data_IF_432493684270
#
_entry.id   IF_432493684270
#
_cell.length_a   1.000
_cell.length_b   1.000
_cell.length_c   1.000
_cell.angle_alpha   90.00
_cell.angle_beta   90.00
_cell.angle_gamma   90.00
#
_symmetry.space_group_name_H-M   'P 1'
#
loop_
_entity.id
_entity.type
_entity.pdbx_description
1 polymer ?
#
# COMPACT_ATOMS: atom_id res chain seq x y z
N UNK A 1 -3.04 -30.23 15.03
CA UNK A 1 -2.50 -28.75 15.60
C UNK A 1 -0.76 -28.76 15.30
N UNK A 2 -0.32 -29.62 15.26
CA UNK A 2 1.31 -29.84 14.93
C UNK A 2 1.82 -29.47 13.41
N UNK A 3 1.09 -29.73 12.59
CA UNK A 3 0.97 -29.37 10.84
C UNK A 3 0.72 -27.38 11.03
N UNK A 4 -0.14 -27.28 11.68
CA UNK A 4 -0.31 -25.39 11.18
C UNK A 4 0.52 -25.00 12.40
N UNK A 5 1.09 -24.89 13.12
CA UNK A 5 2.14 -24.34 13.78
C UNK A 5 3.76 -24.34 12.45
N UNK A 6 3.99 -25.42 11.92
CA UNK A 6 4.94 -25.69 11.43
C UNK A 6 4.62 -24.64 10.20
N UNK A 7 3.75 -24.22 9.57
CA UNK A 7 2.83 -23.70 8.46
C UNK A 7 3.01 -22.54 8.71
N UNK A 8 2.92 -21.66 9.84
CA UNK A 8 2.96 -20.22 10.44
C UNK A 8 4.52 -19.68 10.46
N UNK A 9 5.74 -20.89 11.26
CA UNK A 9 6.93 -20.89 10.76
C UNK A 9 7.39 -20.65 8.90
N UNK A 10 7.12 -21.37 8.51
CA UNK A 10 6.80 -21.29 6.66
C UNK A 10 6.35 -19.86 6.32
N UNK A 11 5.33 -19.08 6.71
CA UNK A 11 4.93 -18.28 6.26
C UNK A 11 5.33 -17.37 6.69
N UNK A 12 6.10 -17.40 7.90
CA UNK A 12 7.04 -16.16 8.78
C UNK A 12 8.03 -15.96 8.09
N UNK A 13 9.03 -17.16 7.16
CA UNK A 13 10.27 -17.10 6.40
C UNK A 13 10.11 -16.76 5.63
N UNK A 14 8.63 -16.84 4.93
CA UNK A 14 8.73 -15.86 3.42
C UNK A 14 8.15 -14.50 3.85
N UNK A 15 7.51 -14.42 4.79
CA UNK A 15 7.49 -13.12 5.04
C UNK A 15 8.37 -12.24 5.12
N UNK A 16 9.58 -12.81 5.83
CA UNK A 16 10.80 -12.32 6.86
C UNK A 16 11.43 -11.94 5.01
N UNK A 17 11.45 -12.77 3.98
CA UNK A 17 12.01 -12.89 2.49
C UNK A 17 11.49 -11.56 1.79
N UNK A 18 10.40 -11.44 2.07
CA UNK A 18 9.50 -10.24 1.13
C UNK A 18 9.63 -9.12 1.81
N UNK A 19 9.70 -9.00 3.49
CA UNK A 19 9.48 -7.33 3.83
C UNK A 19 10.90 -7.17 4.47
N UNK A 20 11.81 -7.86 4.11
CA UNK A 20 13.14 -7.77 4.75
C UNK A 20 13.82 -6.56 4.86
N UNK A 21 13.51 -5.47 3.52
CA UNK A 21 14.12 -4.31 3.74
C UNK A 21 13.30 -3.34 4.69
N UNK A 22 12.08 -3.55 5.00
CA UNK A 22 10.96 -3.13 5.33
C UNK A 22 11.17 -3.22 7.35
N UNK A 23 11.52 -4.59 7.59
CA UNK A 23 11.65 -5.04 8.73
C UNK A 23 13.02 -4.36 9.34
N UNK A 24 14.15 -4.43 8.61
CA UNK A 24 15.34 -3.59 8.85
C UNK A 24 15.31 -2.57 9.59
N UNK A 25 14.53 -1.41 9.10
CA UNK A 25 14.48 -0.08 9.46
C UNK A 25 13.43 0.34 10.54
N UNK A 26 12.45 -0.64 10.94
CA UNK A 26 11.98 -0.75 11.95
C UNK A 26 12.41 -1.14 12.90
N UNK A 27 13.04 -2.29 13.09
CA UNK A 27 13.66 -3.43 14.18
C UNK A 27 14.90 -2.39 14.75
N UNK A 28 14.40 -1.86 16.33
CA UNK A 28 15.26 -1.50 17.27
C UNK A 28 15.70 -3.12 18.05
N UNK A 29 16.86 -3.24 17.96
CA UNK A 29 17.55 -5.35 18.16
C UNK A 29 17.50 -5.19 19.83
N UNK A 30 18.24 -4.50 19.96
CA UNK A 30 18.28 -4.34 21.56
C UNK A 30 17.22 -4.33 22.47
N UNK A 31 16.34 -3.82 22.80
CA UNK A 31 14.68 -4.21 23.44
C UNK A 31 14.16 -5.84 22.53
N UNK A 32 14.13 -5.69 21.35
CA UNK A 32 13.96 -6.80 20.72
C UNK A 32 14.72 -8.39 21.53
N UNK A 33 15.58 -8.11 21.40
CA UNK A 33 16.75 -9.60 22.07
C UNK A 33 16.18 -9.70 23.71
N UNK A 34 15.96 -8.69 24.58
CA UNK A 34 15.75 -8.77 26.31
C UNK A 34 14.69 -10.25 25.76
N UNK A 35 13.42 -9.93 25.37
CA UNK A 35 12.39 -10.50 24.89
C UNK A 35 12.59 -12.00 24.86
N UNK A 36 13.97 -12.07 23.54
CA UNK A 36 13.88 -13.19 23.05
C UNK A 36 14.68 -14.20 23.75
N UNK A 37 13.69 -15.37 24.68
CA UNK A 37 14.03 -16.02 25.38
C UNK A 37 14.55 -17.34 25.08
N UNK A 38 14.54 -17.67 23.55
CA UNK A 38 14.91 -18.95 22.94
C UNK A 38 16.03 -18.56 22.24
N UNK A 39 16.60 -17.75 22.47
CA UNK A 39 18.20 -17.40 21.73
C UNK A 39 19.37 -17.51 22.40
N UNK A 40 20.37 -18.21 21.92
CA UNK A 40 21.46 -18.61 23.28
C UNK A 40 22.20 -17.08 23.16
N UNK A 41 22.74 -16.94 24.84
CA UNK A 41 23.68 -15.80 24.88
C UNK A 41 25.14 -15.58 24.11
N UNK A 42 25.38 -16.29 23.26
CA UNK A 42 26.31 -16.31 22.37
C UNK A 42 25.98 -15.64 21.13
N UNK A 43 24.87 -15.91 20.54
CA UNK A 43 24.11 -15.60 19.80
C UNK A 43 23.66 -13.78 19.98
N UNK A 44 22.74 -13.76 20.74
CA UNK A 44 22.48 -12.40 21.52
C UNK A 44 24.20 -11.46 21.76
N UNK A 45 24.82 -11.71 21.94
CA UNK A 45 26.18 -11.07 22.52
C UNK A 45 27.21 -10.51 21.17
N UNK A 46 26.74 -11.47 20.25
CA UNK A 46 27.37 -11.62 18.16
C UNK A 46 26.33 -10.27 17.77
N UNK A 47 24.78 -10.52 17.87
CA UNK A 47 24.12 -9.65 17.66
C UNK A 47 24.14 -7.85 18.06
N UNK A 48 24.53 -8.11 19.60
CA UNK A 48 24.42 -6.91 20.52
C UNK A 48 25.76 -6.13 19.99
N UNK A 49 26.92 -6.89 19.90
CA UNK A 49 28.40 -6.53 19.20
C UNK A 49 28.42 -6.04 18.23
N UNK A 50 27.04 -6.59 16.75
CA UNK A 50 27.28 -5.64 15.49
C UNK A 50 26.59 -5.10 15.96
N UNK A 51 25.39 -4.56 16.40
CA UNK A 51 24.20 -3.45 16.86
C UNK A 51 25.64 -2.04 16.80
N UNK A 52 26.44 -2.06 18.16
CA UNK A 52 27.45 -1.69 18.50
C UNK A 52 28.66 -0.74 17.39
N UNK A 53 28.56 -1.99 16.36
CA UNK A 53 30.11 -1.81 15.81
C UNK A 53 29.34 -1.13 14.32
N UNK A 54 28.78 -2.19 13.64
CA UNK A 54 27.86 -1.76 12.22
C UNK A 54 26.53 -1.37 12.11
N UNK A 55 25.98 -0.73 13.14
CA UNK A 55 24.92 -0.21 13.40
C UNK A 55 23.37 -1.17 13.23
N UNK A 56 22.32 -0.57 13.92
CA UNK A 56 21.06 -0.87 13.90
C UNK A 56 20.62 -1.65 12.81
N UNK A 57 20.66 -1.35 11.78
CA UNK A 57 19.98 -2.11 10.20
C UNK A 57 21.10 -3.65 10.22
N UNK A 58 22.17 -3.50 10.31
CA UNK A 58 23.19 -4.50 10.23
C UNK A 58 22.97 -5.57 11.65
N UNK A 59 22.61 -5.44 12.55
CA UNK A 59 22.04 -6.49 13.61
C UNK A 59 20.73 -6.80 13.34
N UNK A 60 20.02 -5.81 12.53
CA UNK A 60 18.42 -6.48 12.64
C UNK A 60 18.77 -7.78 11.26
N UNK A 61 19.46 -6.88 10.14
CA UNK A 61 19.75 -8.26 9.22
C UNK A 61 20.53 -9.59 9.84
N UNK A 62 21.72 -9.16 10.84
CA UNK A 62 22.09 -10.58 11.32
C UNK A 62 20.88 -11.40 12.04
N UNK A 63 20.26 -10.88 13.05
CA UNK A 63 19.14 -11.25 13.56
C UNK A 63 17.89 -11.67 12.70
N UNK A 64 17.91 -11.64 11.44
CA UNK A 64 16.85 -12.40 10.29
C UNK A 64 17.46 -13.30 10.01
N UNK A 65 18.43 -13.02 9.65
CA UNK A 65 19.80 -14.49 9.31
C UNK A 65 19.14 -15.80 10.08
N UNK A 66 19.82 -15.36 11.67
CA UNK A 66 20.08 -16.37 12.43
C UNK A 66 18.19 -16.77 12.50
N UNK A 67 17.14 -16.40 12.74
CA UNK A 67 16.02 -16.52 12.74
C UNK A 67 15.44 -17.08 11.35
N UNK A 68 15.67 -17.15 10.11
CA UNK A 68 15.69 -17.64 9.15
C UNK A 68 16.46 -19.04 8.66
N UNK A 69 17.56 -19.13 9.79
CA UNK A 69 18.63 -20.72 9.21
C UNK A 69 18.36 -21.66 10.55
N UNK A 70 17.81 -21.18 11.98
CA UNK A 70 17.95 -21.80 13.13
C UNK A 70 16.26 -22.67 13.62
N UNK A 71 17.01 -23.52 13.87
CA UNK A 71 15.85 -24.49 14.31
C UNK A 71 15.23 -23.91 15.89
N UNK A 72 14.14 -23.50 15.94
CA UNK A 72 13.18 -22.84 17.02
C UNK A 72 12.41 -23.45 17.50
N UNK A 73 12.03 -23.20 18.74
CA UNK A 73 11.22 -24.30 19.32
C UNK A 73 9.81 -23.61 18.79
N UNK A 74 8.65 -24.50 18.67
CA UNK A 74 7.35 -24.40 18.25
C UNK A 74 7.04 -23.08 18.79
N UNK A 75 6.11 -22.72 18.29
CA UNK A 75 5.72 -21.13 18.42
C UNK A 75 6.61 -19.75 18.74
N UNK A 76 7.89 -19.90 18.12
CA UNK A 76 8.51 -19.03 18.14
C UNK A 76 8.67 -17.83 17.08
N UNK A 77 8.11 -18.39 16.17
CA UNK A 77 7.43 -16.86 15.03
C UNK A 77 6.38 -16.01 16.27
N UNK A 78 5.48 -16.15 16.81
CA UNK A 78 4.61 -15.65 17.75
C UNK A 78 5.70 -14.87 18.90
N UNK A 79 6.74 -16.05 19.71
CA UNK A 79 7.32 -15.23 20.56
C UNK A 79 7.72 -13.92 19.75
N UNK A 80 8.44 -13.89 18.63
CA UNK A 80 9.11 -12.88 18.16
C UNK A 80 8.38 -11.87 17.46
N UNK A 81 6.83 -12.24 16.99
CA UNK A 81 6.06 -11.18 16.88
C UNK A 81 5.58 -10.08 18.50
N UNK A 82 5.22 -10.57 19.17
CA UNK A 82 5.29 -10.30 20.45
C UNK A 82 6.40 -9.62 21.03
N UNK A 83 7.38 -10.04 21.02
CA UNK A 83 8.56 -9.40 21.08
C UNK A 83 9.08 -8.50 20.69
N UNK A 84 8.67 -8.18 19.30
CA UNK A 84 8.41 -6.82 18.56
C UNK A 84 7.45 -5.76 18.83
N UNK A 85 6.37 -6.12 19.38
CA UNK A 85 5.15 -5.78 20.02
C UNK A 85 5.58 -4.75 21.58
N UNK A 86 6.01 -5.63 22.27
CA UNK A 86 6.62 -4.75 23.87
C UNK A 86 7.83 -4.39 23.46
N UNK A 87 9.19 -4.75 22.72
CA UNK A 87 9.99 -3.44 22.06
C UNK A 87 9.40 -2.23 21.72
N UNK A 88 7.83 -1.95 21.61
CA UNK A 88 7.53 -0.79 20.67
C UNK A 88 7.32 -0.35 19.35
N UNK A 89 8.22 -1.49 18.50
CA UNK A 89 7.66 -1.53 17.20
C UNK A 89 6.81 -2.06 16.44
N UNK A 90 5.84 -1.74 16.62
CA UNK A 90 4.51 -2.77 15.92
C UNK A 90 4.38 -2.78 14.28
N UNK A 91 5.19 -1.87 14.25
CA UNK A 91 4.80 -1.79 12.68
C UNK A 91 6.13 -2.94 12.20
N UNK A 92 6.76 -3.34 12.16
CA UNK A 92 7.73 -4.25 12.32
C UNK A 92 7.13 -5.64 12.49
N UNK A 93 6.14 -5.81 14.01
CA UNK A 93 5.30 -6.95 13.88
C UNK A 93 4.25 -7.19 12.89
N UNK A 94 3.62 -6.13 12.55
CA UNK A 94 2.18 -6.39 11.24
C UNK A 94 3.37 -6.93 9.95
N UNK A 95 4.30 -6.48 9.78
CA UNK A 95 5.16 -7.19 8.57
C UNK A 95 5.25 -8.81 8.32
N UNK A 96 6.01 -8.91 9.69
CA UNK A 96 6.02 -10.37 10.29
C UNK A 96 4.65 -11.41 10.80
N UNK A 97 3.98 -10.71 10.75
CA UNK A 97 2.63 -11.73 11.51
C UNK A 97 1.88 -12.70 10.93
N UNK A 98 2.46 -13.60 10.87
CA UNK A 98 2.07 -15.89 10.09
C UNK A 98 0.68 -15.46 9.91
N UNK A 99 -0.15 -14.33 10.46
CA UNK A 99 -1.94 -14.78 10.72
C UNK A 99 -2.36 -13.90 9.14
N UNK A 100 -1.12 -12.83 8.63
CA UNK A 100 -1.55 -12.03 7.22
C UNK A 100 -3.03 -11.70 7.19
N UNK A 101 -3.36 -11.24 8.57
CA UNK A 101 -4.49 -9.99 9.19
C UNK A 101 -4.58 -8.83 8.50
N UNK A 102 -3.25 -8.07 9.20
CA UNK A 102 -2.69 -6.79 9.45
C UNK A 102 -1.75 -5.86 8.29
N UNK A 103 -1.64 -6.46 6.82
CA UNK A 103 -0.57 -5.90 6.44
C UNK A 103 -1.29 -4.72 6.39
N UNK A 104 -0.03 -3.19 5.45
CA UNK A 104 -0.25 -2.47 5.81
C UNK A 104 -0.81 -2.60 4.15
N UNK A 105 -1.58 -1.43 3.36
CA UNK A 105 -2.13 -1.69 2.18
C UNK A 105 -0.59 -0.29 1.68
N UNK A 106 -0.42 -1.12 0.10
CA UNK A 106 0.47 -0.31 -0.94
C UNK A 106 0.52 1.53 -0.72
N UNK A 107 -1.03 1.80 -0.80
CA UNK A 107 -1.22 3.65 -0.54
C UNK A 107 -0.95 3.99 0.66
N UNK A 108 -0.89 3.23 1.77
CA UNK A 108 -0.65 3.81 2.98
C UNK A 108 1.30 3.42 3.21
N UNK A 109 1.43 2.40 2.74
CA UNK A 109 2.99 2.25 2.53
C UNK A 109 3.59 3.42 1.49
N UNK A 110 3.21 4.28 0.40
CA UNK A 110 3.31 4.77 -0.12
C UNK A 110 3.67 6.27 0.65
N UNK A 111 2.29 7.13 1.24
CA UNK A 111 2.03 7.58 1.66
C UNK A 111 3.25 7.85 2.88
N UNK A 112 3.83 6.48 4.11
CA UNK A 112 4.44 6.41 4.77
C UNK A 112 6.17 6.88 4.35
N UNK A 113 6.34 6.26 3.10
CA UNK A 113 7.60 6.66 2.39
C UNK A 113 7.80 8.19 2.20
N UNK A 114 6.28 8.70 1.45
CA UNK A 114 6.54 9.80 1.53
C UNK A 114 6.97 10.99 2.76
N UNK A 115 6.49 10.93 3.45
CA UNK A 115 6.17 11.21 5.41
C UNK A 115 7.76 11.53 5.65
N UNK A 116 8.67 10.22 5.35
CA UNK A 116 9.89 9.61 5.02
C UNK A 116 10.84 10.71 4.56
N UNK A 117 10.08 10.89 2.92
CA UNK A 117 11.12 11.82 2.50
C UNK A 117 11.34 12.89 2.44
N UNK A 118 9.78 13.95 3.21
CA UNK A 118 9.92 15.31 3.37
C UNK A 118 10.56 15.25 4.96
N UNK A 119 10.19 14.16 6.14
CA UNK A 119 11.18 14.36 7.63
C UNK A 119 13.27 14.48 7.18
N UNK A 120 13.19 14.01 5.93
CA UNK A 120 14.47 14.12 5.56
C UNK A 120 14.89 15.61 5.32
N UNK A 121 13.88 15.74 4.07
CA UNK A 121 14.86 17.44 3.78
C UNK A 121 14.50 18.40 4.69
N UNK A 122 13.43 18.10 6.16
CA UNK A 122 13.21 19.16 7.34
C UNK A 122 13.61 18.87 8.26
N UNK A 123 14.75 17.67 8.36
CA UNK A 123 15.38 17.41 9.29
C UNK A 123 16.16 18.76 9.81
N UNK A 124 17.17 19.36 8.98
CA UNK A 124 17.88 20.34 9.51
C UNK A 124 17.44 21.21 10.00
N UNK A 125 15.99 21.74 9.81
CA UNK A 125 15.10 22.66 10.31
C UNK A 125 14.69 22.21 11.58
N UNK A 126 14.54 21.17 11.79
CA UNK A 126 13.40 20.19 12.75
C UNK A 126 15.06 20.40 13.91
N UNK A 127 15.96 20.05 14.02
CA UNK A 127 16.69 19.90 14.85
C UNK A 127 17.49 21.08 15.15
N UNK A 128 17.45 22.36 14.66
CA UNK A 128 17.50 23.64 14.95
C UNK A 128 16.54 24.35 15.51
N UNK A 129 15.40 23.85 15.53
CA UNK A 129 14.20 24.90 15.89
C UNK A 129 13.37 24.45 16.76
N UNK A 130 13.52 22.50 16.78
CA UNK A 130 12.56 21.75 18.40
C UNK A 130 13.31 21.61 18.90
N UNK A 131 12.79 21.62 20.38
CA UNK A 131 13.35 21.57 21.55
C UNK A 131 12.66 20.00 22.10
N UNK A 132 13.28 19.41 22.48
CA UNK A 132 13.06 17.91 23.12
C UNK A 132 12.01 17.76 24.53
N UNK A 133 12.52 18.55 25.02
CA UNK A 133 11.43 18.60 26.51
C UNK A 133 10.37 18.98 26.38
N UNK A 134 10.20 19.58 25.16
CA UNK A 134 8.57 20.17 25.12
C UNK A 134 7.62 18.97 24.48
N UNK A 135 8.45 18.36 23.76
CA UNK A 135 7.95 17.37 22.55
C UNK A 135 7.97 15.72 23.28
N UNK A 136 8.79 15.53 24.28
CA UNK A 136 9.36 14.36 24.82
C UNK A 136 8.20 13.52 25.22
N UNK A 137 7.77 14.07 26.65
CA UNK A 137 6.42 14.30 27.42
C UNK A 137 5.07 13.96 26.63
N UNK A 138 4.65 14.55 26.07
CA UNK A 138 3.29 14.91 25.03
C UNK A 138 3.86 13.12 24.08
N UNK A 139 4.71 13.14 23.80
CA UNK A 139 5.23 12.07 22.86
C UNK A 139 4.70 10.49 23.70
N UNK A 140 5.19 10.40 24.67
CA UNK A 140 4.73 8.88 25.56
C UNK A 140 3.12 9.12 26.01
N UNK A 141 2.45 10.31 26.13
CA UNK A 141 1.32 10.61 26.89
C UNK A 141 0.25 9.78 25.51
N UNK A 142 0.80 10.29 24.39
CA UNK A 142 0.29 9.97 23.20
C UNK A 142 0.48 8.44 22.63
N UNK A 143 0.93 7.54 23.63
CA UNK A 143 1.87 6.65 23.46
C UNK A 143 2.84 6.43 21.97
N UNK A 144 2.94 7.48 21.47
CA UNK A 144 4.61 7.58 20.15
C UNK A 144 5.52 6.49 20.71
N UNK A 145 5.79 7.16 21.98
CA UNK A 145 6.84 6.78 22.01
C UNK A 145 7.02 5.60 23.30
N UNK A 146 7.98 4.66 23.90
CA UNK A 146 7.79 3.90 24.88
C UNK A 146 8.83 4.56 25.91
N UNK A 147 8.54 4.08 27.49
CA UNK A 147 9.29 4.77 28.07
C UNK A 147 10.90 4.42 28.19
N UNK A 148 11.37 3.11 27.52
CA UNK A 148 12.84 2.92 27.19
C UNK A 148 12.88 3.90 26.02
N UNK A 149 12.44 4.43 25.07
CA UNK A 149 12.67 5.46 23.75
C UNK A 149 12.72 6.76 24.45
N UNK A 150 12.07 6.98 25.66
CA UNK A 150 12.27 8.40 26.65
C UNK A 150 13.59 8.58 26.74
N UNK A 151 14.03 7.48 27.34
CA UNK A 151 15.27 7.28 28.12
C UNK A 151 16.17 7.68 27.35
N UNK A 152 16.39 6.82 26.72
CA UNK A 152 17.21 7.00 25.17
C UNK A 152 17.57 8.32 24.95
N UNK A 153 16.44 9.03 24.48
CA UNK A 153 16.24 10.32 24.24
C UNK A 153 16.83 11.46 24.85
N UNK A 154 16.42 11.42 25.94
CA UNK A 154 16.96 12.29 27.42
C UNK A 154 18.56 11.64 27.27
N UNK A 155 18.64 10.42 27.48
CA UNK A 155 20.22 10.30 27.36
C UNK A 155 20.85 10.96 26.16
N UNK A 156 20.41 11.06 24.71
CA UNK A 156 21.17 11.48 23.67
C UNK A 156 21.24 12.85 24.29
N UNK A 157 20.07 13.60 25.03
CA UNK A 157 19.82 14.90 25.07
C UNK A 157 20.93 15.63 26.16
N UNK A 158 21.73 14.64 26.86
CA UNK A 158 22.92 15.24 27.23
C UNK A 158 23.64 15.34 26.89
N UNK A 159 24.10 15.36 25.53
CA UNK A 159 25.11 15.50 24.40
C UNK A 159 24.74 16.76 23.49
N UNK A 160 23.42 17.40 24.18
CA UNK A 160 22.51 18.68 23.30
C UNK A 160 21.56 18.56 22.69
N UNK A 161 20.56 19.49 23.15
CA UNK A 161 19.38 19.34 22.40
C UNK A 161 19.26 18.44 20.54
N UNK A 162 19.77 19.32 19.97
CA UNK A 162 20.17 18.61 18.64
C UNK A 162 20.18 17.27 18.44
N UNK A 163 21.00 16.66 19.57
CA UNK A 163 21.28 15.20 19.61
C UNK A 163 20.50 14.36 20.06
N UNK A 164 19.33 14.98 20.92
CA UNK A 164 18.38 14.50 21.41
C UNK A 164 16.99 14.41 20.09
N UNK A 165 17.29 15.87 19.44
CA UNK A 165 16.35 15.88 18.18
C UNK A 165 16.48 14.34 17.35
N UNK A 166 17.84 14.59 16.99
CA UNK A 166 17.89 13.57 16.38
C UNK A 166 17.47 11.98 16.26
N UNK A 167 17.49 11.54 17.58
CA UNK A 167 17.68 10.50 18.37
C UNK A 167 15.97 10.63 18.73
N UNK A 168 14.99 11.55 18.40
CA UNK A 168 13.66 11.64 18.87
C UNK A 168 13.13 10.94 17.52
N UNK A 169 13.51 11.85 16.54
CA UNK A 169 12.76 11.46 14.90
C UNK A 169 13.61 10.29 14.27
N UNK A 170 14.55 9.67 14.88
CA UNK A 170 14.87 8.54 14.11
C UNK A 170 14.10 7.33 14.99
N UNK A 171 13.36 7.68 16.44
CA UNK A 171 12.65 6.68 17.20
C UNK A 171 11.27 6.79 16.52
N UNK A 172 10.58 7.97 16.41
CA UNK A 172 9.37 8.08 15.76
C UNK A 172 8.90 7.69 14.52
N UNK A 173 9.97 7.57 13.64
CA UNK A 173 9.85 7.31 12.32
C UNK A 173 9.74 5.86 12.39
N UNK A 174 9.86 4.78 13.42
CA UNK A 174 10.16 3.46 13.32
C UNK A 174 8.49 2.86 13.67
N UNK A 175 7.64 3.68 14.48
CA UNK A 175 6.35 3.82 15.10
C UNK A 175 5.13 4.06 13.65
N UNK A 176 4.06 3.34 14.10
CA UNK A 176 3.12 3.37 13.23
C UNK A 176 2.07 4.55 13.61
N UNK A 177 1.34 5.42 12.25
CA UNK A 177 0.10 6.82 12.18
C UNK A 177 1.16 8.24 12.89
N UNK A 178 2.88 7.70 13.07
CA UNK A 178 3.71 8.90 13.62
C UNK A 178 3.39 10.12 13.27
N UNK A 179 3.07 10.32 11.83
CA UNK A 179 3.88 11.33 11.55
C UNK A 179 2.19 12.41 11.60
N UNK A 180 1.26 12.01 11.73
CA UNK A 180 -0.43 12.96 12.23
C UNK A 180 -0.35 12.55 13.68
N UNK A 181 0.00 12.01 14.22
CA UNK A 181 0.34 12.29 15.76
C UNK A 181 1.05 12.90 16.31
N UNK A 182 2.54 12.91 15.88
CA UNK A 182 3.43 14.12 15.90
C UNK A 182 3.29 15.24 15.34
N UNK A 183 2.24 15.61 13.96
CA UNK A 183 1.88 16.91 13.84
C UNK A 183 0.74 17.51 14.99
N UNK A 184 0.10 16.36 15.33
CA UNK A 184 -0.75 16.76 16.83
C UNK A 184 0.00 17.01 17.90
N UNK A 185 0.98 16.65 18.16
CA UNK A 185 1.57 16.97 19.33
C UNK A 185 2.92 18.22 19.19
N UNK A 186 2.98 18.54 17.70
CA UNK A 186 3.60 20.00 17.51
C UNK A 186 2.66 21.36 17.62
N UNK A 187 1.79 20.58 17.32
CA UNK A 187 0.86 21.96 17.31
C UNK A 187 0.33 21.82 19.06
N UNK A 188 0.17 20.93 19.81
CA UNK A 188 0.01 20.98 21.45
C UNK A 188 0.84 21.77 22.03
N UNK A 189 2.38 21.79 21.74
CA UNK A 189 3.77 22.37 22.08
C UNK A 189 3.64 23.46 21.86
N UNK A 190 2.90 24.11 21.28
CA UNK A 190 3.19 25.50 19.94
C UNK A 190 4.30 25.60 19.07
N UNK A 191 4.18 24.85 18.18
CA UNK A 191 5.39 24.82 17.68
C UNK A 191 4.59 24.57 16.32
N UNK A 192 3.64 25.16 15.61
CA UNK A 192 2.45 25.59 15.33
C UNK A 192 3.21 25.69 13.77
N UNK A 193 4.26 26.30 13.82
CA UNK A 193 5.23 27.02 12.64
C UNK A 193 6.04 25.33 11.91
N UNK A 194 6.45 24.50 12.42
CA UNK A 194 7.10 23.00 11.79
C UNK A 194 6.29 22.78 11.29
N UNK A 195 4.53 22.50 12.53
CA UNK A 195 3.57 21.68 11.50
C UNK A 195 3.27 22.47 10.44
N UNK A 196 3.23 23.68 10.44
CA UNK A 196 2.73 24.43 9.03
C UNK A 196 4.06 24.07 7.69
N UNK A 197 5.07 24.07 8.41
CA UNK A 197 6.07 23.92 7.24
C UNK A 197 5.56 21.92 6.75
N UNK A 198 5.82 21.80 7.82
CA UNK A 198 5.70 20.09 7.48
C UNK A 198 3.92 19.83 6.50
N UNK A 199 3.32 20.46 6.76
CA UNK A 199 1.96 20.13 6.16
C UNK A 199 2.08 20.80 4.94
N UNK A 200 2.55 22.27 4.28
CA UNK A 200 2.55 23.13 3.20
C UNK A 200 1.51 23.92 3.29
N UNK A 201 0.86 24.38 4.56
CA UNK A 201 0.22 25.49 4.62
C UNK A 201 0.70 26.61 4.40
N UNK A 202 0.72 27.10 3.60
CA UNK A 202 1.60 28.51 3.03
C UNK A 202 0.90 29.56 4.01
N UNK A 203 2.02 30.16 4.57
CA UNK A 203 1.84 31.45 5.24
C UNK A 203 1.17 32.69 4.09
N UNK A 204 0.20 32.86 3.58
CA UNK A 204 -0.13 33.99 3.18
C UNK A 204 -0.18 34.98 4.72
N UNK A 205 0.66 35.44 4.69
CA UNK A 205 0.23 36.98 5.62
C UNK A 205 -0.73 37.94 4.68
N UNK A 206 -2.19 37.49 4.68
CA UNK A 206 -2.81 38.20 4.44
C UNK A 206 -3.14 39.38 5.33
N UNK A 207 -2.16 40.20 5.35
CA UNK A 207 -2.55 41.59 6.19
C UNK A 207 -3.92 42.27 5.66
N UNK A 208 -4.55 41.73 6.91
CA UNK A 208 -6.20 42.74 7.02
C UNK A 208 -6.56 42.71 8.32
N UNK A 209 -5.65 44.12 9.05
CA UNK A 209 -6.04 44.97 9.39
C UNK A 209 -7.38 45.49 9.15
N UNK A 210 -8.46 45.24 9.75
CA UNK A 210 -9.47 45.92 10.32
C UNK A 210 -10.71 44.88 10.93
N UNK A 211 -10.99 45.46 12.39
CA UNK A 211 -12.50 45.46 12.34
C UNK A 211 -12.71 44.05 13.01
N UNK A 212 -12.71 44.13 15.02
CA UNK A 212 -13.88 43.91 15.81
C UNK A 212 -15.26 43.19 14.99
N UNK A 213 -15.86 42.35 15.19
CA UNK A 213 -17.26 42.34 16.81
C UNK A 213 -17.29 41.20 16.79
N UNK A 214 -17.37 40.99 17.78
CA UNK A 214 -18.26 40.00 18.79
C UNK A 214 -19.16 39.27 18.69
N UNK A 215 -19.62 38.49 18.85
CA UNK A 215 -21.18 37.83 18.82
C UNK A 215 -22.02 36.81 18.94
N UNK A 216 -22.09 35.57 19.20
CA UNK A 216 -23.33 34.81 19.56
C UNK A 216 -24.46 34.21 18.47
N UNK A 217 -24.61 33.18 18.46
CA UNK A 217 -25.80 32.09 18.17
C UNK A 217 -26.15 31.35 16.91
N UNK A 218 -26.49 30.23 17.36
CA UNK A 218 -27.97 29.75 16.62
C UNK A 218 -27.89 28.44 15.22
N UNK A 219 -27.99 27.16 15.64
CA UNK A 219 -28.80 26.34 15.02
C UNK A 219 -28.15 25.29 13.35
N UNK A 220 -27.98 24.69 13.23
CA UNK A 220 -28.45 23.02 12.69
C UNK A 220 -28.16 23.09 11.30
N UNK A 221 -27.73 22.31 10.71
CA UNK A 221 -28.51 20.55 10.30
C UNK A 221 -27.67 19.85 10.31
N UNK A 222 -27.69 18.76 10.31
CA UNK A 222 -28.09 17.69 9.73
C UNK A 222 -26.62 16.52 8.99
N UNK A 223 -25.90 15.67 9.65
CA UNK A 223 -25.64 14.51 9.27
C UNK A 223 -26.47 13.25 8.99
N UNK A 224 -26.36 12.52 8.36
CA UNK A 224 -27.51 11.21 8.65
C UNK A 224 -26.16 9.98 8.90
N UNK A 225 -26.11 9.10 9.64
CA UNK A 225 -25.88 8.35 9.82
C UNK A 225 -26.45 7.06 9.20
N UNK A 226 -26.33 6.52 8.93
CA UNK A 226 -27.17 5.15 8.50
C UNK A 226 -26.40 3.50 8.75
N UNK A 227 -26.72 3.03 9.72
CA UNK A 227 -26.34 1.81 10.52
C UNK A 227 -27.17 0.62 10.26
N UNK A 228 -27.65 -0.17 9.09
CA UNK A 228 -28.59 -1.50 9.11
C UNK A 228 -27.71 -2.80 8.90
N UNK A 229 -27.28 -3.87 9.74
CA UNK A 229 -27.77 -5.28 9.82
C UNK A 229 -28.66 -5.73 8.42
N UNK A 230 -27.76 -7.06 8.45
CA UNK A 230 -28.23 -8.36 8.15
C UNK A 230 -27.23 -9.25 7.74
N UNK A 231 -27.43 -10.53 8.52
CA UNK A 231 -26.67 -11.32 8.03
C UNK A 231 -27.54 -12.36 7.31
N UNK A 232 -27.36 -13.63 6.41
CA UNK A 232 -26.91 -14.71 7.31
C UNK A 232 -25.71 -15.51 6.71
N UNK A 233 -25.54 -16.97 7.60
CA UNK A 233 -25.21 -18.06 7.33
C UNK A 233 -24.19 -18.16 6.61
N UNK A 234 -23.04 -18.17 6.63
CA UNK A 234 -22.03 -19.21 5.86
C UNK A 234 -21.95 -20.92 6.05
N UNK A 235 -22.91 -21.73 5.33
CA UNK A 235 -22.72 -22.75 5.53
C UNK A 235 -21.33 -23.74 5.09
N UNK A 236 -20.97 -24.32 5.71
CA UNK A 236 -19.32 -25.21 5.34
C UNK A 236 -20.02 -26.11 4.18
N UNK A 237 -19.17 -25.90 2.92
CA UNK A 237 -19.18 -26.69 1.92
C UNK A 237 -17.42 -27.47 1.66
N UNK A 238 -17.47 -28.35 1.78
CA UNK A 238 -16.04 -29.48 2.23
C UNK A 238 -15.29 -29.41 0.38
N UNK A 239 -13.80 -28.76 1.01
CA UNK A 239 -12.86 -29.20 -0.35
C UNK A 239 -12.26 -30.50 -0.67
N UNK A 240 -12.81 -31.31 -1.48
CA UNK A 240 -12.06 -32.60 -1.33
C UNK A 240 -10.58 -32.26 -2.21
N UNK A 241 -9.83 -33.00 -1.06
CA UNK A 241 -8.21 -33.51 -1.62
C UNK A 241 -8.32 -33.96 -2.63
N UNK A 242 -7.93 -33.03 -4.46
CA UNK A 242 -7.47 -34.15 -5.15
C UNK A 242 -5.55 -33.58 -5.76
N UNK A 243 -4.82 -34.56 -4.88
CA UNK A 243 -3.91 -34.50 -5.43
C UNK A 243 -3.49 -34.73 -6.72
N UNK A 244 -2.20 -33.80 -7.53
CA UNK A 244 -1.45 -34.52 -8.21
C UNK A 244 0.11 -34.11 -8.64
N UNK A 245 0.88 -34.92 -8.09
CA UNK A 245 2.16 -34.79 -8.09
C UNK A 245 3.44 -34.47 -9.60
N UNK A 246 3.56 -33.80 -10.29
CA UNK A 246 4.90 -33.44 -10.77
C UNK A 246 5.71 -32.68 -11.68
N UNK A 247 6.53 -32.54 -10.97
CA UNK A 247 8.23 -32.76 -10.75
C UNK A 247 9.15 -32.91 -12.19
N UNK A 248 10.26 -32.13 -11.95
CA UNK A 248 11.38 -32.00 -12.04
C UNK A 248 11.65 -30.36 -13.05
N UNK A 249 12.46 -29.50 -12.74
CA UNK A 249 13.70 -29.40 -12.93
C UNK A 249 14.44 -28.97 -14.73
N UNK A 250 14.86 -27.89 -15.12
CA UNK A 250 16.35 -27.65 -14.82
C UNK A 250 16.13 -26.15 -14.74
N UNK A 251 16.98 -25.10 -14.73
CA UNK A 251 17.92 -24.47 -15.71
C UNK A 251 17.76 -23.04 -16.88
N UNK A 252 17.77 -22.08 -17.30
CA UNK A 252 18.89 -21.37 -16.43
C UNK A 252 19.47 -20.05 -17.02
N UNK A 253 20.33 -18.78 -16.19
CA UNK A 253 21.04 -17.43 -16.98
C UNK A 253 20.23 -17.06 -17.84
N UNK A 254 20.28 -15.53 -18.21
CA UNK A 254 20.90 -14.73 -18.05
C UNK A 254 20.45 -13.36 -18.06
N UNK A 255 21.40 -12.42 -16.91
CA UNK A 255 21.24 -10.81 -17.24
C UNK A 255 20.65 -10.60 -18.29
N UNK A 256 20.65 -8.87 -18.24
CA UNK A 256 21.51 -7.62 -18.55
C UNK A 256 20.40 -6.40 -18.40
N UNK A 257 21.33 -5.15 -17.89
CA UNK A 257 20.52 -4.45 -17.39
C UNK A 257 19.75 -2.69 -18.38
N UNK A 258 19.20 -2.08 -17.63
CA UNK A 258 19.35 -0.49 -18.13
C UNK A 258 19.37 -0.34 -19.59
N UNK A 259 18.07 0.60 -19.56
CA UNK A 259 18.43 2.14 -20.01
C UNK A 259 17.19 2.85 -19.46
N UNK A 260 17.34 4.36 -19.15
CA UNK A 260 16.51 5.21 -19.00
C UNK A 260 16.21 6.35 -20.07
N UNK A 261 15.16 7.09 -19.66
CA UNK A 261 14.71 8.17 -20.29
C UNK A 261 13.30 7.95 -20.91
N UNK A 262 12.56 8.92 -21.06
CA UNK A 262 12.77 10.50 -20.22
C UNK A 262 11.31 10.98 -20.23
N UNK A 263 10.87 11.81 -19.37
CA UNK A 263 10.09 13.25 -19.88
C UNK A 263 9.51 13.58 -20.89
N UNK A 264 8.24 13.36 -21.11
CA UNK A 264 7.58 13.67 -22.38
C UNK A 264 5.70 14.13 -21.62
N UNK A 265 5.64 15.37 -21.17
CA UNK A 265 4.63 16.07 -21.14
C UNK A 265 3.67 15.89 -22.25
N UNK A 266 2.13 15.52 -21.62
CA UNK A 266 1.39 15.74 -22.60
C UNK A 266 0.26 16.42 -22.05
N UNK A 267 0.01 17.71 -22.66
CA UNK A 267 -1.00 18.82 -22.61
C UNK A 267 -2.79 18.13 -22.69
N UNK A 268 -3.44 18.56 -21.92
CA UNK A 268 -4.89 18.14 -21.84
C UNK A 268 -5.44 19.30 -23.16
N UNK A 269 -5.79 18.88 -24.35
CA UNK A 269 -7.07 19.82 -24.92
C UNK A 269 -7.69 18.55 -25.71
N UNK A 270 -8.82 18.64 -25.31
CA UNK A 270 -10.08 19.20 -25.62
C UNK A 270 -10.88 18.97 -26.78
N UNK A 271 -12.27 18.88 -26.03
CA UNK A 271 -13.52 18.12 -26.32
C UNK A 271 -14.54 19.40 -27.47
N UNK A 272 -14.56 18.06 -28.92
CA UNK A 272 -15.56 19.26 -29.61
C UNK A 272 -16.04 18.23 -30.31
N UNK A 273 -17.35 17.70 -29.67
CA UNK A 273 -18.50 16.89 -30.27
C UNK A 273 -19.02 17.77 -31.51
N UNK A 274 -18.89 17.27 -33.08
CA UNK A 274 -19.51 17.75 -34.91
C UNK A 274 -20.62 17.07 -34.24
N UNK A 275 -21.52 18.79 -34.24
CA UNK A 275 -22.88 18.34 -34.85
C UNK A 275 -23.09 18.17 -36.10
N UNK A 276 -24.80 17.35 -36.92
CA UNK A 276 -24.54 16.99 -38.10
C UNK A 276 -25.33 17.87 -38.74
N UNK A 277 -24.96 18.68 -39.73
CA UNK A 277 -26.24 19.39 -40.80
C UNK A 277 -26.37 18.79 -41.56
N UNK A 278 -27.91 18.02 -41.86
CA UNK A 278 -28.34 17.73 -43.09
C UNK A 278 -29.84 18.73 -43.46
N UNK A 279 -29.06 19.59 -44.50
CA UNK A 279 -29.95 20.17 -45.45
C UNK A 279 -31.53 19.54 -45.96
N UNK A 280 -32.60 20.52 -45.49
CA UNK A 280 -33.76 20.38 -46.40
C UNK A 280 -33.62 20.77 -47.75
N UNK A 281 -34.19 19.48 -48.23
CA UNK A 281 -34.47 20.16 -49.81
C UNK A 281 -36.02 19.35 -50.13
N UNK A 282 -37.73 20.68 -50.03
CA UNK A 282 -38.34 20.00 -50.34
C UNK A 282 -38.34 20.19 -52.19
N UNK A 283 -38.75 19.02 -52.87
CA UNK A 283 -39.20 18.39 -54.06
C UNK A 283 -40.23 17.80 -53.81
N UNK A 284 -41.00 17.97 -54.77
CA UNK A 284 -42.15 17.52 -54.70
C UNK A 284 -42.77 16.35 -56.00
N UNK A 285 -43.65 15.68 -55.30
CA UNK A 285 -44.73 14.99 -56.21
C UNK A 285 -44.69 14.31 -57.38
N UNK A 286 -45.45 13.10 -57.86
CA UNK A 286 -45.75 12.47 -58.63
C UNK A 286 -45.27 11.22 -59.26
N UNK A 287 -45.09 10.02 -59.19
CA UNK A 287 -45.07 8.88 -59.91
C UNK A 287 -45.45 7.49 -59.69
N UNK A 288 -46.29 6.66 -59.86
CA UNK A 288 -45.84 5.27 -60.33
C UNK A 288 -45.84 4.06 -59.31
N UNK A 289 -46.63 3.35 -59.27
CA UNK A 289 -46.84 1.74 -58.30
C UNK A 289 -45.63 1.01 -59.08
N UNK A 290 -45.14 -0.16 -58.06
CA UNK A 290 -45.14 -1.20 -58.22
C UNK A 290 -44.52 -1.94 -56.81
N UNK A 291 -45.24 -2.99 -56.78
CA UNK A 291 -44.83 -3.85 -55.39
C UNK A 291 -43.63 -4.59 -55.12
N UNK A 292 -43.57 -4.61 -53.75
CA UNK A 292 -43.01 -5.81 -53.41
C UNK A 292 -42.30 -5.64 -51.76
N UNK A 293 -42.83 -6.67 -50.77
CA UNK A 293 -42.23 -6.43 -49.46
C UNK A 293 -40.08 -6.79 -49.58
N UNK A 294 -39.76 -6.19 -48.91
CA UNK A 294 -38.37 -6.93 -48.15
C UNK A 294 -37.78 -6.27 -47.07
N UNK A 295 -37.32 -6.50 -45.76
CA UNK A 295 -36.63 -5.93 -44.93
C UNK A 295 -35.12 -5.37 -44.78
N UNK A 296 -35.03 -4.49 -44.38
CA UNK A 296 -33.55 -4.00 -44.27
C UNK A 296 -32.98 -3.04 -43.36
N UNK A 297 -33.38 -4.02 -41.78
CA UNK A 297 -32.74 -3.21 -40.48
C UNK A 297 -31.41 -2.76 -40.67
N UNK A 298 -30.80 -1.23 -40.95
CA UNK A 298 -29.53 -0.60 -40.99
C UNK A 298 -28.67 -1.36 -39.82
N UNK A 299 -28.05 -2.11 -39.51
CA UNK A 299 -27.38 -2.59 -39.05
C UNK A 299 -25.82 -1.87 -39.30
N UNK A 300 -25.41 -1.18 -38.95
CA UNK A 300 -24.21 -0.74 -39.40
C UNK A 300 -23.05 -2.03 -38.63
N UNK A 301 -21.76 -2.13 -39.82
CA UNK A 301 -21.20 -3.51 -39.34
C UNK A 301 -20.28 -2.67 -38.20
N UNK A 302 -20.38 -3.47 -36.96
CA UNK A 302 -19.83 -3.07 -35.70
C UNK A 302 -18.37 -2.92 -35.98
N UNK A 303 -16.94 -2.90 -35.47
CA UNK A 303 -16.00 -3.02 -36.08
C UNK A 303 -15.16 -3.95 -35.17
N UNK A 304 -14.77 -5.14 -36.24
CA UNK A 304 -14.28 -6.28 -34.96
C UNK A 304 -13.09 -5.87 -34.62
N UNK A 305 -12.97 -6.15 -33.34
CA UNK A 305 -12.15 -6.35 -32.34
C UNK A 305 -11.02 -7.17 -32.56
N UNK A 306 -10.37 -7.25 -33.44
CA UNK A 306 -9.16 -8.06 -33.74
C UNK A 306 -7.89 -7.72 -33.65
N UNK A 307 -7.08 -8.77 -32.18
CA UNK A 307 -6.66 -8.64 -31.52
C UNK A 307 -5.22 -9.00 -32.50
N UNK A 308 -3.76 -8.75 -31.79
CA UNK A 308 -2.84 -8.84 -32.79
C UNK A 308 -2.05 -10.29 -32.03
N UNK A 309 -1.57 -11.23 -32.85
CA UNK A 309 -0.95 -12.29 -32.86
C UNK A 309 -0.70 -12.79 -31.48
N UNK A 310 0.65 -11.77 -30.42
CA UNK A 310 0.96 -11.45 -29.14
C UNK A 310 -0.25 -11.17 -28.18
N UNK A 311 -1.26 -10.65 -28.41
CA UNK A 311 -2.46 -10.59 -27.77
C UNK A 311 -3.24 -11.07 -27.72
N UNK A 312 -3.42 -12.58 -29.10
CA UNK A 312 -4.45 -13.45 -28.65
C UNK A 312 -3.67 -14.54 -28.00
N UNK A 313 -2.15 -14.64 -27.95
CA UNK A 313 -1.59 -15.70 -27.22
C UNK A 313 -1.98 -15.52 -25.74
N UNK A 314 -1.97 -14.80 -25.43
CA UNK A 314 -1.82 -14.30 -23.94
C UNK A 314 -3.70 -14.51 -23.51
N UNK A 315 -4.59 -14.12 -24.57
CA UNK A 315 -5.71 -13.94 -24.08
C UNK A 315 -6.34 -15.79 -24.33
N UNK A 316 -5.33 -16.55 -24.93
CA UNK A 316 -5.88 -18.09 -25.10
C UNK A 316 -6.11 -19.01 -23.76
N UNK A 317 -5.49 -18.81 -22.63
CA UNK A 317 -5.61 -19.32 -21.55
C UNK A 317 -7.21 -18.70 -20.82
N UNK A 318 -7.59 -17.33 -20.99
CA UNK A 318 -8.74 -16.89 -20.02
C UNK A 318 -9.74 -17.80 -21.44
N UNK A 319 -9.71 -17.62 -22.66
CA UNK A 319 -10.33 -17.76 -23.54
C UNK A 319 -11.17 -19.59 -23.17
N UNK A 320 -10.35 -20.18 -22.72
CA UNK A 320 -10.31 -21.76 -22.20
C UNK A 320 -10.73 -21.73 -20.72
N UNK A 321 -11.40 -20.57 -20.33
CA UNK A 321 -12.00 -20.47 -18.75
C UNK A 321 -11.03 -20.70 -17.61
N UNK A 322 -9.69 -20.47 -18.05
CA UNK A 322 -8.61 -20.22 -16.96
C UNK A 322 -8.57 -18.89 -16.27
N UNK A 323 -8.07 -19.10 -14.88
CA UNK A 323 -7.64 -18.25 -14.07
C UNK A 323 -6.39 -17.36 -14.63
N UNK A 324 -6.67 -16.43 -15.40
CA UNK A 324 -4.90 -15.78 -15.71
C UNK A 324 -4.54 -14.87 -15.03
N UNK A 325 -3.48 -14.12 -15.04
CA UNK A 325 -2.77 -13.09 -14.45
C UNK A 325 -2.04 -12.82 -15.82
N UNK A 326 -2.56 -11.61 -16.86
CA UNK A 326 -1.66 -10.95 -18.03
C UNK A 326 -0.62 -9.91 -17.57
N UNK A 327 0.68 -10.34 -17.68
CA UNK A 327 1.48 -9.49 -17.40
C UNK A 327 2.15 -8.58 -18.89
N UNK A 328 1.50 -7.73 -19.23
CA UNK A 328 2.50 -6.85 -20.42
C UNK A 328 3.09 -5.30 -20.25
N UNK A 329 3.55 -4.90 -20.66
CA UNK A 329 4.48 -3.28 -20.66
C UNK A 329 3.32 -2.24 -21.09
N UNK A 330 3.33 -1.28 -19.96
CA UNK A 330 2.02 -0.40 -20.54
C UNK A 330 2.17 0.12 -22.15
N UNK A 331 1.39 0.41 -22.85
CA UNK A 331 0.87 0.58 -24.17
C UNK A 331 0.70 -0.56 -25.09
N UNK A 332 1.09 -1.85 -24.54
CA UNK A 332 0.79 -3.15 -24.84
C UNK A 332 -0.68 -3.63 -25.65
N UNK A 333 -1.54 -2.52 -25.14
CA UNK A 333 -2.94 -2.74 -25.47
C UNK A 333 -3.99 -3.97 -24.50
N UNK A 334 -3.25 -3.44 -23.42
CA UNK A 334 -3.69 -4.78 -21.81
C UNK A 334 -5.25 -4.55 -22.15
N UNK A 335 -5.87 -3.51 -21.95
CA UNK A 335 -7.30 -2.73 -22.18
C UNK A 335 -8.38 -3.76 -23.22
N UNK A 336 -7.17 -3.75 -24.27
CA UNK A 336 -7.92 -4.10 -25.73
C UNK A 336 -8.31 -6.17 -25.57
N UNK A 337 -6.87 -6.31 -25.36
CA UNK A 337 -7.58 -7.91 -24.44
C UNK A 337 -8.38 -8.57 -23.47
N UNK A 338 -8.29 -7.43 -22.67
CA UNK A 338 -9.25 -7.67 -21.31
C UNK A 338 -10.78 -7.61 -22.18
N UNK A 339 -10.94 -6.58 -22.83
CA UNK A 339 -12.66 -6.09 -23.69
C UNK A 339 -12.33 -7.75 -25.03
N UNK A 340 -12.06 -7.80 -25.22
CA UNK A 340 -12.05 -9.25 -26.08
C UNK A 340 -11.88 -10.45 -25.00
N UNK A 341 -11.27 -10.77 -24.02
CA UNK A 341 -12.34 -11.67 -23.39
C UNK A 341 -13.26 -11.47 -22.69
N UNK A 342 -13.82 -10.42 -22.13
CA UNK A 342 -14.72 -10.17 -21.66
C UNK A 342 -15.91 -10.59 -23.38
N UNK A 343 -16.03 -9.36 -24.15
CA UNK A 343 -16.32 -10.17 -25.12
C UNK A 343 -16.80 -11.48 -25.66
N UNK A 344 -16.00 -12.15 -25.55
CA UNK A 344 -16.15 -14.07 -25.80
C UNK A 344 -16.39 -14.88 -24.55
N UNK A 345 -16.30 -14.22 -23.48
CA UNK A 345 -17.33 -14.53 -22.40
C UNK A 345 -19.14 -13.82 -22.68
N UNK A 346 -18.99 -13.20 -22.65
CA UNK A 346 -20.29 -12.65 -22.77
C UNK A 346 -20.91 -13.80 -24.36
N UNK A 347 -20.56 -13.23 -25.10
CA UNK A 347 -21.15 -14.34 -26.49
C UNK A 347 -21.35 -15.80 -26.43
N UNK A 348 -20.12 -16.62 -25.16
CA UNK A 348 -20.40 -18.13 -24.99
C UNK A 348 -21.71 -17.91 -24.07
N UNK A 349 -21.61 -17.21 -23.18
CA UNK A 349 -23.03 -16.78 -22.08
C UNK A 349 -24.28 -16.91 -22.97
N UNK A 350 -24.30 -16.25 -24.23
CA UNK A 350 -25.40 -15.79 -25.00
C UNK A 350 -26.15 -16.79 -26.02
N UNK A 351 -24.96 -17.66 -26.52
CA UNK A 351 -24.77 -19.03 -26.94
C UNK A 351 -25.83 -19.91 -26.32
N UNK A 352 -24.84 -20.35 -24.48
CA UNK A 352 -25.33 -21.11 -23.63
C UNK A 352 -26.91 -20.65 -22.74
N UNK A 353 -27.47 -19.01 -23.58
CA UNK A 353 -28.74 -18.74 -23.06
C UNK A 353 -28.55 -18.69 -21.58
N UNK A 354 -27.48 -17.84 -21.01
CA UNK A 354 -27.11 -17.97 -19.01
C UNK A 354 -26.63 -16.47 -19.42
N UNK A 355 -26.95 -15.99 -18.05
CA UNK A 355 -26.67 -14.79 -17.56
C UNK A 355 -25.19 -14.47 -17.19
N UNK A 356 -24.26 -13.94 -18.40
CA UNK A 356 -23.17 -13.78 -18.76
C UNK A 356 -22.77 -11.90 -17.46
N UNK A 357 -21.65 -12.18 -16.77
CA UNK A 357 -21.94 -10.40 -15.97
C UNK A 357 -20.25 -10.23 -15.68
N UNK A 358 -20.04 -9.01 -16.21
CA UNK A 358 -18.67 -8.57 -16.56
C UNK A 358 -17.99 -7.37 -15.18
N UNK A 359 -17.24 -7.49 -14.37
CA UNK A 359 -16.72 -6.47 -13.62
C UNK A 359 -15.14 -5.71 -14.20
N UNK A 360 -14.77 -4.74 -14.42
CA UNK A 360 -13.91 -4.11 -14.55
C UNK A 360 -13.80 -2.96 -13.02
N UNK A 361 -12.43 -3.42 -12.48
CA UNK A 361 -12.19 -2.90 -11.44
C UNK A 361 -10.66 -1.68 -11.92
N UNK A 362 -10.90 -1.07 -11.57
CA UNK A 362 -9.81 0.19 -11.78
C UNK A 362 -8.97 0.83 -10.82
N UNK A 363 -8.00 0.94 -10.07
CA UNK A 363 -7.50 1.70 -9.25
C UNK A 363 -6.75 3.06 -9.71
N UNK A 364 -7.27 3.80 -9.19
CA UNK A 364 -7.59 5.35 -9.11
C UNK A 364 -5.87 5.97 -9.03
#
# INVERSE_FOLDING_TARGET
MSSEESFADKIFCYLISCFRARVKRYIQVEPVLDYLTFLSPEVKEHIQRTAATSGDIQAADLLLNTLERGSWPLGWARMFVEALRQAGNPLAARYVNPELTDLPSPSSENAHDECLQLLNLLQPTLVDKLLVADVLDKCVEENLLTIEDRNRVSAAENNGNEAGVRELLKRIVQKENWFSTFLTILRQTGNDELARELTGTDCYEGNTDSENLSQEDGLEVKEPLLLATDQPALEVWDIENSSLESSFADSSIVSESDTSLAEGSVSCLDESLGHNSNMGSDSGTMGSDSDDENVAQRASPEPELNLRPYQLEVAQPALEGKNIIICLPTGSGKTRVAVYIAKDHLDKKKKASEPGKVMVLVNK
#
